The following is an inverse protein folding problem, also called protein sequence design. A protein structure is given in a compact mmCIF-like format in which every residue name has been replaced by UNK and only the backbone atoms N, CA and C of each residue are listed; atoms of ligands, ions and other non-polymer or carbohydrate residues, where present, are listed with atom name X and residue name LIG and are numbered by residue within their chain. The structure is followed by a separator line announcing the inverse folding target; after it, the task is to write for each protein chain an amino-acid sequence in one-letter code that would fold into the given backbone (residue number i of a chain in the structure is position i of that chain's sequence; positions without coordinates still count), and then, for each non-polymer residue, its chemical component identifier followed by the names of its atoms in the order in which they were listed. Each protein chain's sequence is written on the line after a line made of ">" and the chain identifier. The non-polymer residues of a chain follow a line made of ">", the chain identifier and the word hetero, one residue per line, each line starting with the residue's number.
data_IF_618674555964
#
_entry.id   IF_618674555964
#
_cell.length_a   1.000
_cell.length_b   1.000
_cell.length_c   1.000
_cell.angle_alpha   90.00
_cell.angle_beta   90.00
_cell.angle_gamma   90.00
#
_symmetry.space_group_name_H-M   'P 1'
#
loop_
_entity.id
_entity.type
_entity.pdbx_description
1 polymer ?
#
# COMPACT_ATOMS: atom_id res chain seq x y z
N UNK A 1 11.15 -14.32 -0.62
CA UNK A 1 11.08 -13.30 -1.16
C UNK A 1 11.73 -12.02 -0.01
N UNK A 2 11.97 -10.87 0.20
CA UNK A 2 12.51 -9.69 1.36
C UNK A 2 11.19 -9.02 0.91
N UNK A 3 10.87 -8.09 2.07
CA UNK A 3 9.99 -6.83 1.97
C UNK A 3 11.23 -5.65 2.00
N UNK A 4 11.18 -4.71 1.80
CA UNK A 4 11.59 -3.54 2.07
C UNK A 4 12.24 -3.29 2.93
N UNK A 5 13.30 -2.71 3.40
CA UNK A 5 14.01 -2.17 4.96
C UNK A 5 14.45 -3.63 5.08
N UNK A 6 14.52 -3.64 6.89
CA UNK A 6 14.95 -4.44 7.61
C UNK A 6 14.03 -4.66 9.09
N UNK A 7 14.01 -5.40 10.07
CA UNK A 7 13.40 -5.33 10.90
C UNK A 7 13.38 -4.28 11.93
N UNK A 8 15.04 -3.89 12.24
CA UNK A 8 15.31 -3.31 12.85
C UNK A 8 14.80 -1.49 12.38
N UNK A 9 15.13 -1.16 11.25
CA UNK A 9 14.66 -0.37 10.83
C UNK A 9 12.58 -0.35 10.66
N UNK A 10 12.16 -1.04 10.61
CA UNK A 10 10.68 -0.93 11.34
C UNK A 10 10.61 -0.69 12.51
N UNK A 11 11.29 -1.45 13.81
CA UNK A 11 10.73 -1.15 14.55
C UNK A 11 11.55 0.09 15.22
N UNK A 12 12.68 0.78 14.53
CA UNK A 12 13.17 2.17 15.01
C UNK A 12 11.68 3.44 14.37
N UNK A 13 11.05 2.95 12.70
CA UNK A 13 10.50 3.36 12.04
C UNK A 13 9.25 3.89 13.05
N UNK A 14 8.30 2.99 13.66
CA UNK A 14 7.38 2.16 14.64
C UNK A 14 7.60 3.43 16.29
N UNK A 15 8.95 2.96 16.43
CA UNK A 15 8.62 3.96 17.10
C UNK A 15 9.11 5.62 17.30
N UNK A 16 9.95 6.20 15.83
CA UNK A 16 9.80 7.08 15.65
C UNK A 16 8.30 8.27 16.04
N UNK A 17 7.38 7.09 14.84
CA UNK A 17 5.93 7.35 14.54
C UNK A 17 5.06 7.49 15.66
N UNK A 18 5.32 7.06 17.01
CA UNK A 18 4.86 6.76 17.88
C UNK A 18 3.67 5.24 17.94
N UNK A 19 3.98 4.21 17.22
CA UNK A 19 3.25 2.97 17.30
C UNK A 19 3.82 1.87 18.18
N UNK A 20 2.74 1.46 18.47
CA UNK A 20 3.17 0.20 19.77
C UNK A 20 2.64 -0.94 18.65
N UNK A 21 3.71 -1.96 18.66
CA UNK A 21 3.60 -3.61 18.55
C UNK A 21 2.41 -4.05 19.41
N UNK A 22 2.30 -4.92 19.25
CA UNK A 22 0.90 -5.44 20.10
C UNK A 22 2.24 -6.83 21.14
N UNK A 23 1.95 -6.66 21.92
CA UNK A 23 2.72 -7.74 23.05
C UNK A 23 2.78 -9.07 22.45
N UNK A 24 4.03 -9.40 22.20
CA UNK A 24 4.38 -10.51 21.87
C UNK A 24 4.88 -11.39 20.25
N UNK A 25 4.40 -9.81 19.92
CA UNK A 25 5.02 -9.74 18.35
C UNK A 25 6.02 -10.17 18.00
N UNK A 26 6.62 -11.23 17.39
CA UNK A 26 8.07 -12.08 17.00
C UNK A 26 8.17 -11.48 15.69
N UNK A 27 10.09 -11.40 15.60
CA UNK A 27 10.60 -11.32 14.40
C UNK A 27 10.32 -11.70 13.19
N UNK A 28 9.70 -13.03 12.94
CA UNK A 28 9.34 -13.75 12.14
C UNK A 28 7.87 -13.22 11.71
N UNK A 29 6.95 -12.33 12.36
CA UNK A 29 5.62 -11.98 12.46
C UNK A 29 5.61 -10.36 11.64
N UNK A 30 6.87 -10.21 11.91
CA UNK A 30 7.22 -8.62 11.50
C UNK A 30 7.88 -8.80 10.19
N UNK A 31 8.66 -9.95 9.91
CA UNK A 31 9.06 -9.79 8.77
C UNK A 31 8.11 -10.36 7.92
N UNK A 32 6.68 -10.87 8.13
CA UNK A 32 6.07 -11.86 7.05
C UNK A 32 5.01 -10.29 7.37
N UNK A 33 4.53 -9.45 8.02
CA UNK A 33 3.98 -8.45 7.67
C UNK A 33 4.89 -7.24 6.93
N UNK A 34 5.96 -7.66 6.81
CA UNK A 34 6.55 -6.22 5.87
C UNK A 34 6.69 -6.54 4.39
N UNK A 35 6.76 -7.86 4.35
CA UNK A 35 6.39 -8.94 2.82
C UNK A 35 5.31 -8.10 2.28
N UNK A 36 4.33 -8.18 3.56
CA UNK A 36 2.64 -7.52 3.06
C UNK A 36 2.82 -6.39 2.82
N UNK A 37 3.32 -5.23 3.38
CA UNK A 37 3.12 -4.35 3.07
C UNK A 37 4.29 -3.74 1.91
N UNK A 38 5.38 -4.78 1.34
CA UNK A 38 5.53 -4.39 0.44
C UNK A 38 5.21 -4.56 -0.74
N UNK A 39 4.34 -5.52 -0.87
CA UNK A 39 3.38 -6.33 -1.85
C UNK A 39 2.22 -4.81 -1.75
N UNK A 40 1.39 -4.28 -1.22
CA UNK A 40 0.98 -3.15 -1.03
C UNK A 40 1.71 -2.20 -1.72
N UNK A 41 2.64 -1.55 -1.80
CA UNK A 41 3.88 -0.60 -2.49
C UNK A 41 4.07 -0.58 -3.56
N UNK A 42 4.04 -2.22 -3.54
CA UNK A 42 4.19 -2.73 -5.17
C UNK A 42 3.01 -2.36 -6.48
N UNK A 43 1.60 -2.62 -5.90
CA UNK A 43 0.73 -1.98 -6.40
C UNK A 43 0.36 -1.18 -7.50
N UNK A 44 1.64 0.06 -6.77
CA UNK A 44 1.83 1.64 -7.00
C UNK A 44 2.30 1.57 -8.33
N UNK A 45 3.24 0.26 -8.68
CA UNK A 45 4.05 0.12 -9.75
C UNK A 45 3.93 0.81 -11.29
N UNK A 46 2.80 0.52 -11.82
CA UNK A 46 1.92 1.31 -12.66
C UNK A 46 2.22 2.83 -13.12
N UNK A 47 1.93 3.30 -11.75
CA UNK A 47 2.25 4.89 -11.31
C UNK A 47 3.85 5.31 -11.18
N UNK A 48 4.61 4.24 -11.00
CA UNK A 48 6.04 4.53 -11.02
C UNK A 48 6.78 5.17 -12.02
N UNK A 49 7.62 6.11 -11.81
CA UNK A 49 8.86 6.37 -12.97
C UNK A 49 9.63 5.35 -13.13
N UNK A 50 10.55 5.07 -14.39
CA UNK A 50 11.54 4.78 -14.44
C UNK A 50 10.64 3.03 -14.39
N UNK A 51 12.01 2.40 -14.70
CA UNK A 51 11.34 0.95 -15.01
C UNK A 51 12.31 -0.13 -14.10
N UNK A 52 12.16 -1.37 -13.68
CA UNK A 52 12.86 -2.28 -12.64
C UNK A 52 14.04 -2.15 -13.38
N UNK A 53 15.12 -1.85 -12.20
CA UNK A 53 16.58 -2.14 -12.74
C UNK A 53 17.12 -3.11 -12.49
N UNK A 54 16.27 -4.64 -12.56
CA UNK A 54 16.65 -5.66 -12.48
C UNK A 54 15.90 -6.92 -13.51
N UNK A 55 14.79 -6.16 -14.25
CA UNK A 55 14.24 -6.40 -14.84
C UNK A 55 12.80 -7.21 -14.85
N UNK A 56 12.70 -8.02 -15.53
CA UNK A 56 11.30 -9.03 -14.98
C UNK A 56 11.31 -9.87 -14.08
N UNK A 57 12.64 -10.50 -13.70
CA UNK A 57 13.30 -11.23 -12.25
C UNK A 57 12.93 -10.47 -11.22
N UNK A 58 13.06 -8.74 -10.99
CA UNK A 58 13.44 -8.38 -9.80
C UNK A 58 11.92 -8.51 -9.24
N UNK A 59 11.70 -8.68 -7.90
CA UNK A 59 10.97 -9.50 -6.90
C UNK A 59 9.99 -8.35 -6.49
N UNK A 60 10.50 -6.96 -6.56
CA UNK A 60 10.16 -6.06 -5.90
C UNK A 60 10.02 -4.60 -6.87
N UNK A 61 9.09 -3.66 -6.79
CA UNK A 61 8.99 -2.77 -7.78
C UNK A 61 10.04 -1.61 -8.04
N UNK A 62 11.21 -1.37 -6.10
CA UNK A 62 12.27 -1.08 -6.44
C UNK A 62 12.94 -1.87 -6.29
N UNK A 63 14.26 -1.66 -6.80
CA UNK A 63 15.10 -0.56 -7.27
C UNK A 63 14.34 -0.13 -8.59
N UNK A 64 14.69 1.28 -9.57
CA UNK A 64 14.20 1.49 -10.87
C UNK A 64 15.02 2.20 -11.62
N UNK A 65 15.58 1.97 -12.50
CA UNK A 65 16.43 2.78 -13.79
C UNK A 65 15.95 3.72 -14.52
N UNK A 66 16.29 5.62 -14.30
CA UNK A 66 15.35 5.84 -15.16
C UNK A 66 14.61 6.70 -14.53
N UNK A 67 14.41 6.15 -13.05
CA UNK A 67 13.33 6.88 -11.86
C UNK A 67 13.80 8.46 -11.63
N UNK A 68 12.93 9.07 -11.74
CA UNK A 68 12.60 10.69 -11.53
C UNK A 68 11.75 11.03 -10.43
N UNK A 69 11.94 11.87 -9.89
CA UNK A 69 10.70 12.33 -8.84
C UNK A 69 9.64 13.33 -9.64
N UNK A 70 8.99 13.64 -8.60
CA UNK A 70 7.30 14.66 -9.29
C UNK A 70 8.27 16.30 -10.06
N UNK A 71 9.40 16.41 -9.39
CA UNK A 71 9.91 17.87 -9.55
C UNK A 71 11.31 17.32 -10.52
N UNK A 72 11.20 15.86 -11.10
CA UNK A 72 12.28 15.51 -11.94
C UNK A 72 13.49 15.54 -11.45
N UNK A 73 13.93 15.32 -10.10
CA UNK A 73 15.03 15.15 -9.63
C UNK A 73 15.52 13.80 -10.56
N UNK A 74 16.40 13.06 -10.61
CA UNK A 74 17.27 11.47 -11.06
C UNK A 74 17.22 11.08 -9.72
N UNK A 75 16.80 9.64 -9.58
CA UNK A 75 16.43 8.55 -8.45
C UNK A 75 17.91 7.87 -8.76
N UNK A 76 18.74 7.49 -7.63
CA UNK A 76 20.18 6.67 -8.79
C UNK A 76 19.19 5.19 -9.02
N UNK A 77 19.80 4.45 -9.64
CA UNK A 77 19.22 3.04 -9.83
C UNK A 77 19.67 1.61 -9.35
N UNK A 78 20.31 2.17 -8.02
CA UNK A 78 20.60 1.00 -7.46
C UNK A 78 20.48 1.33 -6.04
N UNK A 79 19.50 2.80 -6.01
CA UNK A 79 19.03 2.88 -4.57
C UNK A 79 17.44 3.35 -4.59
N UNK A 80 16.78 2.74 -3.09
CA UNK A 80 14.96 2.38 -2.82
C UNK A 80 15.05 3.42 -2.25
N UNK A 81 14.18 4.86 -2.90
CA UNK A 81 14.14 6.09 -2.07
C UNK A 81 13.47 5.62 -0.08
N UNK A 82 14.20 6.39 0.88
CA UNK A 82 13.57 5.88 2.39
C UNK A 82 11.76 6.20 2.47
N UNK A 83 11.31 7.10 1.93
CA UNK A 83 9.94 7.35 1.63
C UNK A 83 9.41 5.64 0.81
N UNK A 84 9.74 5.18 0.06
CA UNK A 84 9.13 3.93 -0.18
C UNK A 84 9.39 2.74 0.59
N UNK A 85 10.40 2.75 1.46
CA UNK A 85 10.47 2.18 2.55
C UNK A 85 9.88 2.31 3.57
N UNK A 86 9.72 3.45 4.40
CA UNK A 86 8.99 3.98 5.28
C UNK A 86 7.54 3.84 4.75
N UNK A 87 7.22 3.99 3.90
CA UNK A 87 5.60 3.16 3.34
C UNK A 87 5.58 2.09 3.17
N UNK A 88 6.24 1.09 2.84
CA UNK A 88 6.06 0.21 3.12
C UNK A 88 6.12 -0.75 4.64
N UNK A 89 6.54 0.09 5.42
CA UNK A 89 6.52 0.20 6.94
C UNK A 89 4.97 0.77 7.73
N UNK A 90 4.49 1.76 7.41
CA UNK A 90 3.25 1.85 7.19
C UNK A 90 2.37 1.02 7.26
N UNK A 91 1.89 0.35 5.62
CA UNK A 91 1.61 -0.84 5.34
C UNK A 91 1.84 -2.21 5.89
N UNK A 92 2.82 -2.00 6.46
CA UNK A 92 3.36 -3.42 7.12
C UNK A 92 2.98 -3.44 8.70
N UNK A 93 2.60 -1.77 9.33
CA UNK A 93 2.18 -1.87 10.63
C UNK A 93 0.55 -2.02 10.20
N UNK A 94 -0.01 -1.53 9.52
CA UNK A 94 -1.61 -2.07 9.35
C UNK A 94 -2.06 -3.61 9.06
N UNK A 95 -0.80 -4.47 8.48
CA UNK A 95 -1.12 -5.48 8.54
C UNK A 95 -1.15 -6.50 9.35
N UNK A 96 -0.04 -5.69 10.31
CA UNK A 96 0.36 -6.33 11.19
C UNK A 96 -1.01 -6.10 12.77
N UNK A 97 -1.97 -5.19 12.80
CA UNK A 97 -2.70 -4.37 13.49
C UNK A 97 -4.18 -5.17 13.21
N UNK A 98 -4.08 -5.01 11.72
CA UNK A 98 -5.16 -5.55 10.70
C UNK A 98 -5.36 -6.46 9.46
N UNK A 99 -5.31 -7.86 9.77
CA UNK A 99 -4.08 -8.44 8.64
C UNK A 99 -5.21 -8.59 7.40
N UNK A 100 -4.87 -8.52 6.48
CA UNK A 100 -5.74 -8.35 5.23
C UNK A 100 -6.26 -7.21 5.00
N UNK A 101 -6.36 -5.94 5.99
CA UNK A 101 -7.22 -4.57 5.39
C UNK A 101 -6.57 -4.17 4.12
N UNK A 102 -5.81 -4.43 3.95
CA UNK A 102 -4.66 -3.54 2.73
C UNK A 102 -4.93 -3.97 1.39
N UNK A 103 -5.71 -5.48 1.63
CA UNK A 103 -6.19 -6.48 0.45
C UNK A 103 -7.32 -7.14 0.80
N UNK A 104 -8.24 -6.40 1.04
CA UNK A 104 -9.76 -7.26 0.99
C UNK A 104 -9.84 -8.46 -0.16
N UNK A 105 -10.39 -9.42 0.35
CA UNK A 105 -11.05 -10.17 -0.59
C UNK A 105 -12.47 -10.35 -0.78
N UNK A 106 -12.61 -9.29 -1.91
CA UNK A 106 -14.20 -8.89 -2.06
C UNK A 106 -14.65 -9.78 -2.74
N UNK A 107 -15.70 -10.87 -1.89
CA UNK A 107 -16.45 -11.95 -2.22
C UNK A 107 -17.95 -11.30 -2.71
N UNK A 108 -18.25 -11.03 -3.80
CA UNK A 108 -20.03 -10.34 -4.38
C UNK A 108 -21.17 -10.71 -3.59
N UNK A 109 -20.89 -11.16 -2.26
CA UNK A 109 -21.89 -12.05 -1.14
C UNK A 109 -22.10 -11.39 -0.07
N UNK A 110 -21.39 -10.29 0.38
CA UNK A 110 -20.85 -9.56 1.71
C UNK A 110 -21.83 -8.50 1.70
N UNK A 111 -23.00 -7.71 0.69
CA UNK A 111 -23.70 -7.25 0.90
C UNK A 111 -25.25 -7.77 2.29
N UNK A 112 -24.25 -7.63 3.54
CA UNK A 112 -25.55 -7.91 4.04
C UNK A 112 -26.61 -6.31 4.31
N UNK A 113 -27.54 -6.55 3.76
CA UNK A 113 -28.85 -5.49 2.67
C UNK A 113 -29.33 -5.41 3.97
N UNK A 114 -29.66 -6.03 5.06
CA UNK A 114 -30.04 -5.16 6.50
C UNK A 114 -29.64 -6.34 7.47
N UNK A 115 -29.47 -6.24 8.83
CA UNK A 115 -29.39 -6.87 9.94
C UNK A 115 -30.22 -6.35 10.90
N UNK A 116 -31.53 -7.10 11.22
CA UNK A 116 -32.46 -6.27 12.37
C UNK A 116 -32.08 -7.24 13.37
N UNK A 117 -31.40 -6.08 14.22
CA UNK A 117 -31.33 -6.47 16.11
C UNK A 117 -32.74 -6.01 17.04
N UNK A 118 -33.69 -6.64 17.28
CA UNK A 118 -34.65 -5.99 17.45
C UNK A 118 -35.67 -4.52 17.46
N UNK A 119 -35.63 -3.58 17.76
CA UNK A 119 -36.50 -2.30 17.36
C UNK A 119 -35.57 -1.24 16.59
N UNK A 120 -34.29 -1.57 16.51
CA UNK A 120 -33.16 -0.51 15.80
C UNK A 120 -32.73 -0.66 15.02
N UNK A 121 -33.16 0.10 13.54
CA UNK A 121 -33.29 -0.01 12.40
C UNK A 121 -31.97 0.83 12.00
N UNK A 122 -30.87 0.53 11.42
CA UNK A 122 -29.38 1.30 11.05
C UNK A 122 -29.42 0.95 9.55
N UNK A 123 -30.01 1.89 8.48
CA UNK A 123 -29.75 2.18 7.23
C UNK A 123 -28.13 2.72 6.89
N UNK A 124 -27.33 1.94 6.46
CA UNK A 124 -26.13 1.97 5.88
C UNK A 124 -26.54 2.21 4.21
N UNK A 125 -25.98 3.61 4.29
CA UNK A 125 -25.80 3.81 2.87
C UNK A 125 -24.67 2.73 1.64
N UNK A 126 -25.90 2.25 1.07
CA UNK A 126 -25.24 1.03 0.17
C UNK A 126 -24.67 1.94 -1.04
N UNK A 127 -23.40 1.76 -1.02
CA UNK A 127 -23.36 2.28 -2.89
C UNK A 127 -23.78 1.26 -3.63
N UNK A 128 -24.05 2.14 -4.81
CA UNK A 128 -25.02 1.88 -5.60
C UNK A 128 -23.79 0.93 -6.59
N UNK A 129 -22.66 0.80 -6.70
CA UNK A 129 -21.76 0.40 -7.69
C UNK A 129 -21.72 -1.18 -7.82
N UNK A 130 -21.92 -1.84 -9.51
CA UNK A 130 -21.83 -3.46 -9.49
C UNK A 130 -20.61 -3.61 -10.14
N UNK A 131 -19.78 -2.89 -10.14
CA UNK A 131 -18.37 -2.76 -10.50
C UNK A 131 -16.98 -3.36 -9.55
N UNK A 132 -16.72 -4.41 -9.22
CA UNK A 132 -15.84 -5.49 -8.52
C UNK A 132 -14.42 -4.83 -8.26
N UNK A 133 -14.25 -3.53 -8.98
CA UNK A 133 -12.86 -2.61 -9.09
C UNK A 133 -13.42 -1.48 -7.99
N UNK A 134 -14.88 -1.15 -8.07
CA UNK A 134 -15.21 -0.08 -6.97
C UNK A 134 -15.23 -0.61 -6.04
N UNK A 135 -15.95 -1.69 -5.87
CA UNK A 135 -16.03 -2.42 -4.44
C UNK A 135 -15.13 -2.86 -3.96
N UNK A 136 -13.75 -3.02 -4.37
CA UNK A 136 -12.59 -3.08 -4.00
C UNK A 136 -11.81 -2.25 -3.63
N UNK A 137 -11.86 -0.86 -4.45
CA UNK A 137 -11.52 0.08 -3.77
C UNK A 137 -12.00 1.28 -3.29
N UNK A 138 -13.55 1.14 -2.67
CA UNK A 138 -14.99 1.24 -1.07
C UNK A 138 -13.85 0.60 -0.21
N UNK A 139 -13.53 -0.94 -0.28
CA UNK A 139 -13.20 -1.93 0.96
C UNK A 139 -11.64 -1.83 1.09
N UNK A 140 -10.83 -1.18 0.28
CA UNK A 140 -9.89 -0.59 0.60
C UNK A 140 -9.51 0.44 1.51
N UNK A 141 -9.27 0.50 2.81
CA UNK A 141 -9.10 1.73 3.60
C UNK A 141 -7.94 2.59 2.73
N UNK A 142 -8.15 4.09 2.54
CA UNK A 142 -7.36 5.03 2.40
C UNK A 142 -6.07 5.24 3.37
N UNK A 143 -5.33 5.14 3.50
CA UNK A 143 -4.75 5.34 4.40
C UNK A 143 -3.18 6.62 3.63
N UNK A 144 -4.09 7.63 4.09
CA UNK A 144 -3.53 9.01 4.01
C UNK A 144 -1.78 9.23 3.75
N UNK A 145 -1.16 8.56 4.87
CA UNK A 145 0.14 8.38 4.85
C UNK A 145 1.22 8.27 4.13
N UNK A 146 0.66 6.69 3.75
CA UNK A 146 1.21 5.84 2.63
C UNK A 146 0.96 6.66 1.89
N UNK A 147 -0.08 7.33 0.54
CA UNK A 147 -0.29 8.27 -0.32
C UNK A 147 0.73 9.60 0.04
N UNK A 148 0.77 10.50 1.12
CA UNK A 148 1.80 11.40 1.13
C UNK A 148 3.09 10.68 1.38
N UNK A 149 3.60 9.69 1.60
CA UNK A 149 5.18 9.18 0.80
C UNK A 149 5.34 9.18 -0.18
N UNK A 150 4.13 8.33 -0.83
CA UNK A 150 4.02 7.86 -2.24
C UNK A 150 4.42 8.96 -3.64
N UNK A 151 3.59 9.78 -3.30
CA UNK A 151 2.80 11.05 -4.17
C UNK A 151 4.31 11.58 -4.36
N UNK A 152 5.70 11.93 -4.30
CA UNK A 152 7.08 12.76 -5.02
C UNK A 152 7.41 11.27 -6.20
N UNK A 153 7.26 10.00 -6.05
CA UNK A 153 7.61 9.59 -7.00
C UNK A 153 6.45 8.92 -7.60
N UNK A 154 5.13 9.26 -7.69
CA UNK A 154 3.80 8.81 -8.73
C UNK A 154 3.75 9.97 -9.77
N UNK A 155 4.17 9.02 -10.99
CA UNK A 155 4.29 9.75 -12.46
C UNK A 155 2.86 10.63 -12.71
N UNK A 156 3.25 12.11 -12.77
CA UNK A 156 1.84 12.89 -13.57
C UNK A 156 0.66 12.14 -14.27
N UNK A 157 -0.16 12.08 -13.66
CA UNK A 157 -1.43 11.67 -14.93
C UNK A 157 -1.79 12.87 -15.65
N UNK A 158 -0.76 13.14 -17.06
CA UNK A 158 -1.45 13.68 -17.75
C UNK A 158 -2.70 13.59 -18.29
N UNK A 159 -3.92 14.43 -18.11
CA UNK A 159 -5.43 13.87 -19.23
C UNK A 159 -4.83 13.64 -20.36
N UNK A 160 -4.40 12.85 -21.41
CA UNK A 160 -4.25 12.44 -22.31
C UNK A 160 -4.58 13.64 -23.51
N UNK A 161 -3.49 14.26 -23.61
CA UNK A 161 -3.46 15.06 -25.26
C UNK A 161 -4.10 14.61 -26.10
N UNK A 162 -4.85 13.85 -26.68
CA UNK A 162 -5.11 13.59 -27.91
C UNK A 162 -4.37 14.57 -29.22
N UNK A 163 -3.53 13.94 -29.31
CA UNK A 163 -2.67 14.34 -30.47
C UNK A 163 -3.53 13.64 -31.68
N UNK A 164 -4.17 14.13 -32.60
CA UNK A 164 -4.98 13.57 -33.56
C UNK A 164 -3.67 14.27 -34.90
#
# INVERSE_FOLDING_TARGET
>A
MAGYGTNDGFTAYATEAGYVFPDGTTDAQKTAARQRGSLVIDRYEPRFSGRRTGGYAQERAWPRTGATTYYGEAIPSNDTPAAIVNASYEAAFLELTNPGSLSPVVTGTQTVKREKIGQLEVEYSASSSTDIDDLVALATPVVTTIEGLLWPFLVPVWPGALVV
#
